data_IF_613861015209
#
_entry.id   IF_613861015209
#
_cell.length_a   1.000
_cell.length_b   1.000
_cell.length_c   1.000
_cell.angle_alpha   90.00
_cell.angle_beta   90.00
_cell.angle_gamma   90.00
#
_symmetry.space_group_name_H-M   'P 1'
#
loop_
_entity.id
_entity.type
_entity.pdbx_description
1 polymer ?
#
# COMPACT_ATOMS: atom_id res chain seq x y z
N UNK A 1 33.06 4.34 19.32
CA UNK A 1 31.84 4.16 17.84
C UNK A 1 30.86 4.80 18.21
N UNK A 2 30.15 6.28 18.30
CA UNK A 2 29.17 6.36 18.16
C UNK A 2 28.00 6.31 17.65
N UNK A 3 27.47 5.14 18.07
CA UNK A 3 26.08 4.52 16.80
C UNK A 3 25.33 5.60 16.53
N UNK A 4 25.43 6.95 16.30
CA UNK A 4 24.24 7.96 15.77
C UNK A 4 24.07 7.27 14.70
N UNK A 5 22.47 7.38 14.99
CA UNK A 5 21.82 7.21 13.62
C UNK A 5 20.77 8.16 12.89
N UNK A 6 21.54 9.35 12.75
CA UNK A 6 21.02 10.80 12.16
C UNK A 6 19.56 10.71 11.32
N UNK A 7 19.98 9.52 10.21
CA UNK A 7 19.03 9.69 9.68
C UNK A 7 17.69 8.93 9.51
N UNK A 8 16.33 9.93 9.91
CA UNK A 8 15.20 9.29 10.36
C UNK A 8 14.56 8.88 8.68
N UNK A 9 13.64 7.50 8.79
CA UNK A 9 12.58 7.26 7.80
C UNK A 9 11.46 8.25 8.04
N UNK A 10 10.19 9.04 7.42
CA UNK A 10 9.34 9.65 8.09
C UNK A 10 8.03 8.71 7.81
N UNK A 11 8.20 7.39 7.08
CA UNK A 11 7.07 6.62 7.25
C UNK A 11 7.35 5.89 8.04
N UNK A 12 8.01 5.31 8.48
CA UNK A 12 8.07 4.49 10.01
C UNK A 12 8.85 4.07 10.94
N UNK A 13 9.65 5.19 10.93
CA UNK A 13 10.30 6.06 11.83
C UNK A 13 11.82 4.89 11.97
N UNK A 14 11.99 3.73 10.87
CA UNK A 14 13.47 3.63 11.03
C UNK A 14 14.29 4.46 11.06
N UNK A 15 15.54 4.47 11.94
CA UNK A 15 16.69 5.30 11.85
C UNK A 15 17.80 4.55 11.22
N UNK A 16 18.68 5.75 10.44
CA UNK A 16 19.98 4.58 9.83
C UNK A 16 21.47 5.70 9.87
N UNK A 17 22.96 5.15 9.71
CA UNK A 17 23.54 5.89 10.28
C UNK A 17 24.26 6.71 8.73
N UNK A 18 23.44 6.42 7.99
CA UNK A 18 23.77 7.11 6.00
C UNK A 18 22.56 7.33 5.88
N UNK A 19 22.57 8.67 4.57
CA UNK A 19 21.40 8.99 3.77
C UNK A 19 21.14 7.88 2.86
N UNK A 20 22.63 7.41 2.38
CA UNK A 20 22.43 6.01 1.16
C UNK A 20 21.65 5.06 1.27
N UNK A 21 21.71 4.55 2.97
CA UNK A 21 20.77 3.15 3.47
C UNK A 21 19.94 3.94 3.82
N UNK A 22 19.21 4.96 4.08
CA UNK A 22 17.75 5.25 4.17
C UNK A 22 17.28 5.74 2.90
N UNK A 23 18.04 5.88 2.04
CA UNK A 23 17.19 6.01 0.47
C UNK A 23 17.18 4.63 -0.14
N UNK A 24 18.08 3.43 0.37
CA UNK A 24 17.75 2.44 -0.31
C UNK A 24 16.49 1.71 0.50
N UNK A 25 16.34 2.00 1.99
CA UNK A 25 15.08 1.61 2.53
C UNK A 25 13.82 2.20 2.17
N UNK A 26 13.86 3.81 2.21
CA UNK A 26 13.09 4.63 1.12
C UNK A 26 11.98 3.95 -0.06
N UNK A 27 13.61 3.30 -1.01
CA UNK A 27 12.81 2.83 -2.38
C UNK A 27 11.99 1.41 -2.34
N UNK A 28 12.48 0.85 -0.43
CA UNK A 28 11.69 -0.37 -0.46
C UNK A 28 10.21 0.23 0.26
N UNK A 29 10.00 1.29 0.61
CA UNK A 29 8.51 1.52 0.46
C UNK A 29 7.73 1.95 -0.68
N UNK A 30 8.52 2.78 -1.43
CA UNK A 30 8.30 3.03 -2.44
C UNK A 30 7.97 1.63 -3.74
N UNK A 31 8.73 0.43 -3.33
CA UNK A 31 8.77 -0.87 -4.08
C UNK A 31 7.75 -1.91 -3.18
N UNK A 32 7.08 -1.49 -1.81
CA UNK A 32 6.24 -1.85 -0.84
C UNK A 32 4.85 -1.06 -2.01
N UNK A 33 4.85 0.05 -3.05
CA UNK A 33 3.70 -0.20 -3.50
C UNK A 33 2.59 -0.59 -3.49
N UNK A 34 2.23 0.33 -2.18
CA UNK A 34 1.30 0.42 -1.58
C UNK A 34 0.21 1.09 -1.82
N UNK A 35 -0.59 0.23 -2.73
CA UNK A 35 -1.54 1.02 -3.55
C UNK A 35 -2.84 1.16 -2.45
N UNK A 36 -2.74 2.58 -2.59
CA UNK A 36 -3.75 3.08 -1.11
C UNK A 36 -5.20 3.67 -1.78
N UNK A 37 -5.85 3.23 -1.48
CA UNK A 37 -7.42 3.42 -1.40
C UNK A 37 -7.35 4.99 -1.34
N UNK A 38 -7.81 5.95 -2.06
CA UNK A 38 -7.86 7.17 -2.67
C UNK A 38 -9.61 7.38 -1.21
N UNK A 39 -9.99 6.09 -0.81
CA UNK A 39 -11.64 6.73 -0.40
C UNK A 39 -11.19 6.17 0.97
N UNK A 40 -10.12 5.48 1.35
CA UNK A 40 -10.16 5.48 3.17
C UNK A 40 -8.55 5.04 3.00
N UNK A 41 -7.89 5.47 2.20
CA UNK A 41 -6.24 5.26 2.71
C UNK A 41 -5.50 4.41 3.43
N UNK A 42 -6.55 2.84 2.69
CA UNK A 42 -5.86 1.37 2.98
C UNK A 42 -4.70 1.33 2.17
N UNK A 43 -3.76 0.93 2.64
CA UNK A 43 -2.60 0.31 1.99
C UNK A 43 -2.65 -0.74 1.97
N UNK A 44 -2.54 -1.40 0.16
CA UNK A 44 -3.09 -3.19 -0.21
C UNK A 44 -1.75 -3.14 -0.88
N UNK A 45 -1.54 -5.10 -0.66
CA UNK A 45 -0.23 -5.09 -0.92
C UNK A 45 -0.04 -5.61 -2.79
N UNK A 46 -0.87 -5.24 -3.80
CA UNK A 46 -1.03 -5.01 -5.04
C UNK A 46 -2.11 -4.16 -5.77
N UNK A 47 -2.00 -3.57 -6.99
CA UNK A 47 -2.84 -2.94 -7.44
C UNK A 47 -4.50 -3.49 -7.68
N UNK A 48 -4.10 -5.12 -8.16
CA UNK A 48 -5.34 -6.36 -8.49
C UNK A 48 -6.23 -5.91 -7.45
N UNK A 49 -5.63 -6.57 -5.58
CA UNK A 49 -5.92 -5.92 -4.95
C UNK A 49 -6.77 -4.51 -4.29
N UNK A 50 -6.33 -3.77 -5.03
CA UNK A 50 -6.97 -2.46 -5.20
C UNK A 50 -7.96 -2.26 -5.63
N UNK A 51 -8.22 -2.25 -7.13
CA UNK A 51 -9.31 -2.73 -7.70
C UNK A 51 -10.45 -3.32 -7.38
N UNK A 52 -10.13 -4.06 -6.56
CA UNK A 52 -10.81 -5.41 -5.86
C UNK A 52 -11.76 -4.83 -4.67
N UNK A 53 -10.62 -4.08 -3.67
CA UNK A 53 -11.45 -3.42 -2.48
C UNK A 53 -11.88 -2.24 -3.03
N UNK A 54 -11.71 -1.49 -4.20
CA UNK A 54 -12.96 -0.44 -4.45
C UNK A 54 -13.82 -0.47 -4.85
N UNK A 55 -14.08 -2.24 -5.13
CA UNK A 55 -15.76 -2.47 -5.64
C UNK A 55 -16.33 -2.32 -4.06
N UNK A 56 -16.20 -2.66 -2.96
CA UNK A 56 -16.66 -2.26 -1.71
C UNK A 56 -17.21 -0.98 -1.30
N UNK A 57 -16.46 0.18 -2.28
CA UNK A 57 -17.14 1.33 -1.90
C UNK A 57 -18.12 1.68 -3.06
N UNK A 58 -17.72 1.15 -4.20
CA UNK A 58 -18.65 1.14 -4.98
C UNK A 58 -19.90 0.82 -5.22
N UNK A 59 -20.19 -0.53 -4.76
CA UNK A 59 -21.17 -1.50 -4.73
C UNK A 59 -21.07 -2.00 -6.32
N UNK A 60 -20.17 -1.51 -7.25
CA UNK A 60 -19.81 -2.94 -7.97
C UNK A 60 -19.96 -4.29 -7.82
N UNK A 61 -20.87 -4.33 -8.41
CA UNK A 61 -21.30 -6.32 -8.34
C UNK A 61 -21.38 -7.01 -9.72
N UNK A 62 -19.99 -6.97 -10.68
CA UNK A 62 -19.72 -7.59 -11.57
C UNK A 62 -19.91 -8.72 -12.14
N UNK A 63 -20.36 -9.67 -11.51
CA UNK A 63 -20.57 -10.89 -11.66
C UNK A 63 -22.45 -11.62 -11.49
N UNK A 64 -22.96 -11.54 -12.62
CA UNK A 64 -24.46 -12.07 -12.66
C UNK A 64 -24.42 -13.45 -12.32
N UNK A 65 -24.86 -13.94 -11.92
CA UNK A 65 -25.64 -15.14 -12.16
C UNK A 65 -26.33 -15.55 -13.41
N UNK A 66 -26.33 -16.46 -13.98
CA UNK A 66 -27.80 -16.63 -15.20
C UNK A 66 -28.26 -17.15 -14.96
N UNK A 67 -28.76 -17.83 -13.90
CA UNK A 67 -29.90 -18.56 -13.77
C UNK A 67 -30.84 -17.54 -12.35
N UNK A 68 -30.00 -17.26 -11.86
CA UNK A 68 -31.26 -16.01 -10.91
C UNK A 68 -31.01 -14.92 -10.98
N UNK A 69 -30.08 -14.43 -11.84
CA UNK A 69 -29.96 -12.72 -12.22
C UNK A 69 -29.26 -11.64 -11.11
N UNK A 70 -29.01 -12.58 -9.77
CA UNK A 70 -28.20 -11.80 -8.68
C UNK A 70 -26.75 -11.90 -9.04
N UNK A 71 -26.58 -10.27 -8.63
CA UNK A 71 -24.84 -9.94 -9.04
C UNK A 71 -24.19 -9.93 -7.81
N UNK A 72 -23.29 -10.19 -8.24
CA UNK A 72 -21.97 -10.58 -6.41
C UNK A 72 -20.46 -9.82 -6.82
#
# INVERSE_FOLDING_TARGET
HTGERPYGCPECGKRFMATKSLNKHRKRHADSGAFACPDCGKKLTSKSALVIHRRIHTGERPYACPDCGKCF
#
